data_IF_522006776305
#
_entry.id   IF_522006776305
#
_cell.length_a   1.000
_cell.length_b   1.000
_cell.length_c   1.000
_cell.angle_alpha   90.00
_cell.angle_beta   90.00
_cell.angle_gamma   90.00
#
_symmetry.space_group_name_H-M   'P 1'
#
loop_
_entity.id
_entity.type
_entity.pdbx_description
1 polymer ?
#
# COMPACT_ATOMS: atom_id res chain seq x y z
N UNK A 1 -4.61 -4.65 2.13
CA UNK A 1 -2.82 -4.36 3.12
C UNK A 1 -2.28 -4.74 2.21
N UNK A 2 -2.27 -5.73 1.47
CA UNK A 2 -0.81 -5.70 0.71
C UNK A 2 -0.76 -5.20 -0.81
N UNK A 3 -1.40 -5.08 -1.00
CA UNK A 3 -2.07 -4.07 -1.99
C UNK A 3 -1.19 -2.89 -1.96
N UNK A 4 -1.98 -2.01 -0.85
CA UNK A 4 -1.18 -1.05 -0.71
C UNK A 4 -0.20 -1.04 -0.52
N UNK A 5 0.66 -1.86 0.20
CA UNK A 5 2.11 -1.82 0.53
C UNK A 5 3.30 -1.69 -1.23
N UNK A 6 2.76 -2.48 -1.95
CA UNK A 6 3.12 -2.96 -3.21
C UNK A 6 2.82 -1.38 -4.48
N UNK A 7 1.43 -1.30 -4.01
CA UNK A 7 0.87 -0.21 -5.46
C UNK A 7 1.52 1.15 -4.63
N UNK A 8 1.78 1.73 -3.64
CA UNK A 8 2.25 2.92 -2.63
C UNK A 8 2.99 2.91 -2.14
N UNK A 9 3.36 2.06 -1.33
CA UNK A 9 4.24 2.48 0.12
C UNK A 9 5.35 2.49 -0.38
N UNK A 10 6.29 1.62 -1.30
CA UNK A 10 7.55 1.75 -1.59
C UNK A 10 7.71 2.87 -2.75
N UNK A 11 6.90 3.35 -3.50
CA UNK A 11 6.88 4.48 -4.26
C UNK A 11 6.55 5.70 -3.30
N UNK A 12 6.51 5.71 -2.45
CA UNK A 12 6.20 6.98 -1.44
C UNK A 12 7.63 7.46 -0.58
N UNK A 13 8.58 6.04 -0.93
CA UNK A 13 9.81 6.54 -0.08
C UNK A 13 10.56 7.05 -0.71
N UNK A 14 11.24 8.44 -0.16
CA UNK A 14 11.94 9.38 -0.73
C UNK A 14 13.20 9.23 -1.02
N UNK A 15 14.09 7.99 -0.37
CA UNK A 15 15.15 7.83 -1.17
C UNK A 15 14.99 7.14 -2.97
N UNK A 16 13.80 6.63 -3.20
CA UNK A 16 13.41 6.36 -4.17
C UNK A 16 13.29 7.42 -5.46
N UNK A 17 12.34 8.04 -4.60
CA UNK A 17 11.75 9.77 -5.36
C UNK A 17 13.22 10.57 -5.49
N UNK A 18 14.42 10.24 -4.85
CA UNK A 18 15.80 10.80 -5.10
C UNK A 18 16.54 10.39 -6.38
N UNK A 19 16.66 9.21 -6.34
CA UNK A 19 17.55 7.99 -7.03
C UNK A 19 16.52 8.32 -8.30
N UNK A 20 15.22 8.65 -8.42
CA UNK A 20 14.66 8.61 -9.82
C UNK A 20 13.88 7.09 -9.93
N UNK A 21 13.70 6.91 -9.12
CA UNK A 21 13.12 5.34 -9.68
C UNK A 21 11.73 5.47 -8.71
N UNK A 22 11.16 6.04 -8.36
CA UNK A 22 9.59 6.03 -8.35
C UNK A 22 8.70 7.35 -9.13
N UNK A 23 7.41 6.40 -9.55
CA UNK A 23 6.49 6.68 -10.49
C UNK A 23 5.99 8.50 -9.47
N UNK A 24 6.01 8.49 -8.31
CA UNK A 24 5.35 9.36 -7.51
C UNK A 24 6.51 10.64 -7.72
N UNK A 25 7.54 10.84 -8.16
CA UNK A 25 8.48 11.92 -8.18
C UNK A 25 7.98 12.51 -8.95
N UNK A 26 7.64 13.96 -8.50
CA UNK A 26 7.11 15.77 -8.84
C UNK A 26 5.69 15.55 -8.61
N UNK A 27 5.18 14.25 -7.80
CA UNK A 27 3.43 14.55 -8.24
C UNK A 27 3.04 14.64 -6.39
N UNK A 28 3.81 15.24 -5.72
CA UNK A 28 3.33 15.95 -4.40
C UNK A 28 2.73 16.85 -4.45
N UNK A 29 1.18 17.25 -3.99
CA UNK A 29 -0.22 18.06 -4.34
C UNK A 29 -0.83 17.80 -5.64
N UNK A 30 -0.35 16.26 -6.17
CA UNK A 30 -1.23 15.79 -7.32
C UNK A 30 -2.15 15.01 -7.11
N UNK A 31 -3.21 15.07 -7.92
CA UNK A 31 -4.65 13.61 -7.93
C UNK A 31 -3.97 12.48 -8.00
N UNK A 32 -3.35 11.72 -7.16
CA UNK A 32 -3.16 10.35 -7.45
C UNK A 32 -4.02 9.31 -7.54
N UNK A 33 -4.88 9.03 -6.82
CA UNK A 33 -6.22 8.41 -6.94
C UNK A 33 -7.41 8.93 -6.75
N UNK A 34 -8.58 8.14 -6.61
CA UNK A 34 -10.02 8.57 -6.08
C UNK A 34 -10.12 9.61 -4.76
N UNK A 35 -11.12 9.77 -5.17
CA UNK A 35 -11.17 11.16 -4.06
C UNK A 35 -11.25 10.52 -2.61
N UNK A 36 -12.00 8.74 -2.44
CA UNK A 36 -12.42 8.00 -1.19
C UNK A 36 -11.05 7.87 -0.83
N UNK A 37 -9.65 7.62 -1.38
CA UNK A 37 -8.20 6.88 -0.67
C UNK A 37 -7.74 8.29 0.42
N UNK A 38 -7.76 7.40 1.37
CA UNK A 38 -6.48 8.00 2.28
C UNK A 38 -5.77 6.67 2.94
N UNK A 39 -4.74 6.98 2.89
CA UNK A 39 -3.73 6.40 3.18
C UNK A 39 -2.36 6.55 3.99
N UNK A 40 -2.05 5.93 5.07
CA UNK A 40 -1.72 6.17 6.00
C UNK A 40 -0.32 5.14 5.94
N UNK A 41 0.84 5.63 6.74
CA UNK A 41 2.26 4.66 7.48
C UNK A 41 2.22 5.39 9.11
N UNK A 42 1.94 4.14 9.67
CA UNK A 42 1.98 4.78 10.95
C UNK A 42 2.65 3.96 11.95
N UNK A 43 3.92 4.05 12.26
CA UNK A 43 5.12 3.54 13.12
C UNK A 43 4.64 3.55 14.24
N UNK A 44 4.25 4.81 14.66
CA UNK A 44 3.91 4.66 16.62
C UNK A 44 2.61 4.16 16.41
N UNK A 45 1.75 3.38 15.99
CA UNK A 45 0.76 2.41 16.35
C UNK A 45 1.33 0.83 17.07
N UNK A 46 1.08 0.70 18.24
CA UNK A 46 1.56 0.16 19.50
C UNK A 46 1.29 -1.64 19.08
N UNK A 47 -0.03 -1.61 18.53
CA UNK A 47 -0.85 -2.92 18.03
C UNK A 47 -0.21 -3.44 16.91
N UNK A 48 0.68 -2.40 15.95
CA UNK A 48 0.77 -2.78 14.54
C UNK A 48 2.25 -3.49 14.51
N UNK A 49 3.08 -4.25 13.77
CA UNK A 49 3.91 -5.38 13.91
C UNK A 49 5.23 -4.47 13.50
N UNK A 50 5.02 -3.43 12.78
CA UNK A 50 6.14 -2.59 12.33
C UNK A 50 6.06 -1.20 13.27
N UNK A 51 5.58 -1.27 14.55
CA UNK A 51 5.85 -0.17 15.79
C UNK A 51 7.06 -0.36 16.13
N UNK A 52 7.47 0.82 16.50
CA UNK A 52 8.50 1.75 17.16
C UNK A 52 8.35 2.65 17.80
N UNK A 53 8.70 3.31 18.17
CA UNK A 53 8.96 5.04 18.79
C UNK A 53 9.83 5.99 18.28
N UNK A 54 10.77 5.08 18.19
CA UNK A 54 11.92 6.26 17.38
C UNK A 54 12.86 5.52 16.32
N UNK A 55 12.93 6.11 15.34
CA UNK A 55 13.22 5.19 14.11
C UNK A 55 15.20 5.39 14.81
N UNK A 56 15.79 4.60 13.75
CA UNK A 56 17.20 4.46 14.25
C UNK A 56 17.88 5.84 13.80
N UNK A 57 17.37 7.34 13.47
CA UNK A 57 17.83 8.35 13.04
C UNK A 57 17.68 9.45 14.55
N UNK A 58 17.10 8.70 15.26
CA UNK A 58 16.27 8.98 16.86
C UNK A 58 15.27 10.10 16.66
N UNK A 59 14.84 10.24 15.09
CA UNK A 59 13.33 11.02 15.03
C UNK A 59 12.44 10.12 15.56
N UNK A 60 11.51 11.11 16.44
CA UNK A 60 10.08 10.37 17.08
C UNK A 60 9.28 10.17 15.66
N UNK A 61 8.59 9.03 16.54
CA UNK A 61 7.62 8.60 15.03
C UNK A 61 6.34 9.03 15.43
N UNK A 62 5.52 9.58 14.38
CA UNK A 62 3.84 9.49 14.32
C UNK A 62 3.12 9.10 13.22
N UNK A 63 1.93 9.44 12.94
CA UNK A 63 1.18 8.47 11.99
C UNK A 63 1.13 9.68 10.98
N UNK A 64 1.55 9.17 9.28
CA UNK A 64 1.88 9.51 8.69
C UNK A 64 1.09 9.69 7.11
N UNK A 65 0.36 10.64 7.53
CA UNK A 65 -0.73 10.55 6.18
C UNK A 65 0.18 10.77 5.15
N UNK A 66 -0.15 9.42 3.99
CA UNK A 66 0.46 9.72 2.66
C UNK A 66 -0.50 10.28 1.19
N UNK A 67 -1.81 9.84 1.62
CA UNK A 67 -2.29 10.34 0.72
C UNK A 67 -3.91 10.83 1.53
N UNK A 68 -4.54 12.03 1.00
CA UNK A 68 -5.47 12.30 1.63
C UNK A 68 -6.28 12.49 0.25
N UNK A 69 -7.78 12.27 0.52
CA UNK A 69 -8.57 12.35 -0.68
C UNK A 69 -7.88 11.97 -1.67
N UNK A 70 -7.43 11.28 -2.11
CA UNK A 70 -6.82 10.64 -3.28
C UNK A 70 -5.71 11.39 -3.68
N UNK A 71 -5.34 13.10 -2.98
CA UNK A 71 -4.43 13.81 -3.31
C UNK A 71 -2.92 13.26 -2.20
N UNK A 72 -1.80 12.93 -3.25
CA UNK A 72 -0.09 12.83 -2.52
C UNK A 72 -0.06 13.70 -1.81
N UNK A 73 -0.11 13.89 -0.36
CA UNK A 73 0.41 14.95 0.57
C UNK A 73 1.47 14.80 1.12
N UNK A 74 2.04 13.69 1.24
CA UNK A 74 3.51 13.41 1.98
C UNK A 74 3.87 12.28 1.62
N UNK A 75 5.51 12.06 1.99
CA UNK A 75 6.28 11.19 1.41
C UNK A 75 6.84 10.41 2.78
N UNK A 76 7.36 8.72 3.03
CA UNK A 76 7.99 8.39 4.06
C UNK A 76 9.52 8.70 3.42
N UNK A 77 10.53 9.23 4.62
CA UNK A 77 11.61 9.86 4.58
C UNK A 77 12.42 9.70 5.71
N UNK A 78 13.40 9.51 5.55
CA UNK A 78 14.80 10.05 6.58
C UNK A 78 15.08 11.02 6.52
N UNK A 79 15.70 11.68 7.51
CA UNK A 79 16.49 12.93 7.61
C UNK A 79 17.21 13.69 6.60
N UNK A 80 18.08 12.53 6.41
CA UNK A 80 18.80 12.85 4.78
C UNK A 80 17.78 13.17 3.66
N UNK A 81 16.78 12.24 3.80
CA UNK A 81 16.34 12.35 2.31
C UNK A 81 15.16 13.71 2.73
N UNK A 82 14.34 14.07 4.32
CA UNK A 82 14.21 15.00 3.92
C UNK A 82 14.61 16.25 4.01
N UNK A 83 15.88 16.32 3.88
CA UNK A 83 16.73 17.50 3.88
C UNK A 83 17.02 17.61 2.72
N UNK A 84 17.28 16.76 1.95
CA UNK A 84 17.37 17.02 0.51
C UNK A 84 16.11 17.52 -0.17
N UNK A 85 15.11 17.04 0.05
CA UNK A 85 13.46 17.33 -0.41
C UNK A 85 12.67 18.82 0.56
N UNK A 86 13.58 19.66 0.93
CA UNK A 86 12.98 20.22 1.87
C UNK A 86 11.68 20.19 2.85
N UNK A 87 11.84 18.95 3.32
CA UNK A 87 10.40 18.34 3.90
C UNK A 87 11.07 18.44 5.61
N UNK A 88 10.09 17.87 6.68
CA UNK A 88 10.17 17.39 7.42
C UNK A 88 10.65 15.80 7.47
N UNK A 89 11.04 15.21 8.49
CA UNK A 89 11.20 13.67 8.60
C UNK A 89 9.94 13.23 8.80
N UNK A 90 9.75 12.04 8.62
CA UNK A 90 8.58 11.42 8.87
C UNK A 90 9.03 10.27 9.83
N UNK A 91 10.41 10.13 9.67
CA UNK A 91 10.55 8.50 11.17
C UNK A 91 10.31 7.82 10.51
N UNK A 92 10.80 7.44 9.52
CA UNK A 92 10.55 6.37 8.60
C UNK A 92 12.31 5.64 8.20
N UNK A 93 13.54 6.04 9.03
CA UNK A 93 14.65 5.69 9.01
C UNK A 93 14.76 4.00 9.65
N UNK A 94 15.18 3.29 8.83
CA UNK A 94 15.15 2.22 9.07
C UNK A 94 16.43 1.01 9.16
N UNK A 95 16.93 0.35 9.58
CA UNK A 95 17.95 -0.22 9.20
C UNK A 95 18.09 -1.71 10.14
N UNK A 96 18.47 -2.79 9.32
CA UNK A 96 19.47 -4.26 9.85
C UNK A 96 20.40 -3.86 11.04
N UNK A 97 20.20 -4.39 12.06
CA UNK A 97 22.11 -4.71 12.25
C UNK A 97 23.06 -4.49 11.65
N UNK A 98 23.54 -3.35 11.83
CA UNK A 98 24.98 -2.82 11.14
C UNK A 98 25.19 -2.42 10.01
N UNK A 99 23.45 -2.40 9.11
CA UNK A 99 23.73 -1.60 8.05
C UNK A 99 23.11 -0.11 7.90
N UNK A 100 23.46 0.79 6.93
CA UNK A 100 23.20 2.16 6.87
C UNK A 100 21.28 2.10 6.95
N UNK A 101 21.24 2.75 7.39
CA UNK A 101 19.37 3.59 7.78
C UNK A 101 19.32 3.71 6.26
N UNK A 102 17.82 3.62 5.81
CA UNK A 102 17.30 3.65 4.51
C UNK A 102 15.75 3.96 4.59
N UNK A 103 14.92 4.62 3.90
CA UNK A 103 13.53 4.78 4.36
C UNK A 103 12.88 3.57 4.35
N UNK A 104 12.03 2.85 5.24
CA UNK A 104 10.95 1.61 4.66
C UNK A 104 9.40 2.38 5.51
N UNK A 105 8.86 1.50 5.33
CA UNK A 105 7.63 1.00 5.50
C UNK A 105 7.54 0.61 7.21
N UNK A 106 6.34 1.16 7.76
CA UNK A 106 5.99 0.46 9.29
C UNK A 106 4.98 -0.25 9.07
N UNK A 107 3.57 0.55 9.69
CA UNK A 107 2.41 0.28 9.18
C UNK A 107 1.49 0.82 8.55
N UNK A 108 1.90 0.15 6.97
CA UNK A 108 1.10 1.07 5.62
C UNK A 108 -0.34 0.87 5.70
N UNK A 109 -1.49 1.53 5.58
CA UNK A 109 -2.83 0.68 5.84
C UNK A 109 -3.82 2.15 4.62
N UNK A 110 -4.71 1.44 4.06
CA UNK A 110 -5.96 2.14 3.45
C UNK A 110 -6.90 1.95 4.36
N UNK A 111 -7.32 3.40 4.96
CA UNK A 111 -8.05 3.50 5.90
C UNK A 111 -9.64 2.97 5.15
N UNK A 112 -10.45 2.71 6.59
CA UNK A 112 -11.30 2.05 6.31
C UNK A 112 -12.77 2.94 5.84
N UNK A 113 -13.56 2.47 4.89
CA UNK A 113 -14.60 3.66 4.42
C UNK A 113 -15.97 2.71 5.10
N UNK A 114 -17.10 2.77 4.48
CA UNK A 114 -18.45 3.08 5.22
C UNK A 114 -19.40 1.49 4.65
N UNK A 115 -18.56 1.03 3.78
CA UNK A 115 -19.56 -0.17 2.86
C UNK A 115 -19.48 -1.47 3.39
N UNK A 116 -20.39 -1.76 4.02
CA UNK A 116 -20.57 -3.80 4.03
C UNK A 116 -19.17 -4.38 3.03
N UNK A 117 -19.55 -5.88 3.03
CA UNK A 117 -18.73 -6.20 2.50
C UNK A 117 -19.94 -7.04 1.29
N UNK A 118 -21.00 -7.10 1.64
CA UNK A 118 -22.11 -7.13 0.90
C UNK A 118 -22.59 -6.41 -0.08
N UNK A 119 -22.24 -4.68 0.33
CA UNK A 119 -22.64 -3.55 -0.62
C UNK A 119 -21.21 -3.50 -1.22
N UNK A 120 -20.10 -3.90 -1.21
CA UNK A 120 -19.22 -3.61 -2.25
C UNK A 120 -19.35 -4.72 -3.33
N UNK A 121 -19.85 -5.68 -3.39
CA UNK A 121 -20.14 -7.05 -3.99
C UNK A 121 -21.63 -6.91 -5.11
N UNK A 122 -23.00 -6.37 -4.59
CA UNK A 122 -24.03 -6.75 -4.85
C UNK A 122 -24.37 -6.16 -6.51
N UNK A 123 -23.98 -5.15 -6.80
CA UNK A 123 -24.28 -4.32 -7.95
C UNK A 123 -23.29 -4.76 -9.12
N UNK A 124 -22.13 -5.99 -8.87
CA UNK A 124 -21.36 -6.69 -9.90
C UNK A 124 -22.31 -7.40 -10.53
N UNK A 125 -21.88 -7.42 -11.83
CA UNK A 125 -22.29 -8.48 -12.79
C UNK A 125 -21.41 -9.55 -12.56
N UNK A 126 -20.33 -9.08 -13.21
CA UNK A 126 -18.91 -10.31 -12.99
C UNK A 126 -17.57 -9.62 -12.39
N UNK A 127 -16.89 -10.20 -11.98
CA UNK A 127 -15.76 -9.77 -11.06
C UNK A 127 -15.23 -10.93 -10.16
N UNK A 128 -14.10 -10.93 -9.85
CA UNK A 128 -13.17 -11.85 -9.18
C UNK A 128 -12.80 -11.20 -7.48
N UNK A 129 -13.14 -12.05 -6.73
CA UNK A 129 -13.03 -11.62 -4.98
C UNK A 129 -11.73 -12.14 -4.93
N UNK A 130 -10.58 -11.24 -4.29
CA UNK A 130 -9.24 -11.89 -3.88
C UNK A 130 -8.97 -11.93 -2.74
N UNK A 131 -8.60 -12.64 -1.72
CA UNK A 131 -8.69 -13.08 -0.25
C UNK A 131 -6.81 -13.20 -0.53
N UNK A 132 -6.41 -12.46 0.45
CA UNK A 132 -5.24 -12.85 1.36
C UNK A 132 -4.17 -12.47 0.32
N UNK A 133 -2.75 -12.44 0.29
CA UNK A 133 -1.80 -12.59 -0.33
C UNK A 133 -0.44 -13.51 0.17
N UNK A 134 0.16 -13.96 -1.16
CA UNK A 134 1.70 -14.72 -1.02
C UNK A 134 2.54 -13.55 -1.22
N UNK A 135 2.34 -12.79 -1.14
CA UNK A 135 3.55 -11.94 -1.41
C UNK A 135 3.19 -11.00 -2.88
N UNK A 136 4.12 -10.12 -2.90
CA UNK A 136 3.91 -9.07 -4.35
C UNK A 136 5.64 -8.57 -4.73
N UNK A 137 5.22 -7.63 -5.58
CA UNK A 137 6.48 -7.25 -6.22
C UNK A 137 6.24 -6.16 -6.89
N UNK A 138 7.14 -4.76 -6.70
CA UNK A 138 6.59 -3.29 -7.61
C UNK A 138 8.19 -3.05 -8.19
N UNK A 139 7.97 -2.53 -9.48
CA UNK A 139 8.88 -2.00 -10.22
C UNK A 139 8.07 -0.40 -9.62
N UNK A 140 8.90 0.66 -8.91
CA UNK A 140 8.39 1.90 -8.53
C UNK A 140 8.67 2.43 -9.31
N UNK A 141 9.86 2.55 -10.45
CA UNK A 141 10.04 3.50 -11.22
C UNK A 141 9.48 3.52 -12.25
N UNK A 142 8.70 2.37 -12.62
CA UNK A 142 7.98 2.58 -13.89
C UNK A 142 6.07 2.00 -12.91
N UNK A 143 6.18 2.23 -11.72
CA UNK A 143 4.83 2.14 -11.46
C UNK A 143 3.98 0.69 -11.69
N UNK A 144 4.55 -0.01 -12.08
CA UNK A 144 4.22 -1.71 -12.20
C UNK A 144 4.17 -2.15 -10.82
N UNK A 145 3.23 -3.34 -10.50
CA UNK A 145 2.46 -3.95 -9.55
C UNK A 145 2.21 -5.17 -9.80
N UNK A 146 2.42 -6.20 -9.14
CA UNK A 146 1.54 -7.59 -8.51
C UNK A 146 1.91 -8.10 -7.88
N UNK A 147 0.56 -8.69 -7.18
CA UNK A 147 0.29 -9.49 -5.97
C UNK A 147 -0.42 -10.99 -6.46
N UNK A 148 -0.16 -12.28 -5.76
CA UNK A 148 -0.74 -13.41 -5.79
C UNK A 148 -1.91 -13.35 -4.48
N UNK A 149 -3.03 -13.72 -5.23
CA UNK A 149 -4.04 -13.95 -3.82
C UNK A 149 -3.62 -15.63 -3.59
N UNK A 150 -4.20 -15.92 -1.96
CA UNK A 150 -4.04 -16.70 -1.44
C UNK A 150 -5.42 -17.75 -2.05
N UNK A 151 -6.71 -17.05 -1.47
CA UNK A 151 -8.13 -17.64 -2.21
C UNK A 151 -8.54 -16.43 -3.50
N UNK A 152 -9.24 -17.03 -3.95
CA UNK A 152 -9.80 -16.19 -5.31
C UNK A 152 -11.11 -16.79 -5.64
N UNK A 153 -12.05 -16.29 -6.15
CA UNK A 153 -13.50 -16.25 -6.06
C UNK A 153 -14.12 -15.54 -7.18
N UNK A 154 -15.03 -16.28 -8.07
CA UNK A 154 -15.71 -15.70 -9.07
C UNK A 154 -16.81 -15.08 -8.46
N UNK A 155 -17.34 -13.45 -8.63
CA UNK A 155 -18.22 -13.14 -8.35
C UNK A 155 -19.31 -12.96 -9.88
N UNK A 156 -20.56 -13.50 -9.53
CA UNK A 156 -21.53 -13.35 -10.38
C UNK A 156 -23.01 -12.61 -9.85
N UNK A 157 -23.46 -11.61 -10.70
CA UNK A 157 -24.65 -11.28 -10.09
C UNK A 157 -24.29 -10.59 -8.88
N UNK A 158 -23.33 -10.29 -8.16
CA UNK A 158 -23.60 -9.79 -6.47
C UNK A 158 -23.43 -11.07 -5.67
N UNK A 159 -22.50 -12.07 -6.37
CA UNK A 159 -22.69 -13.37 -5.55
C UNK A 159 -21.17 -13.83 -5.22
N UNK A 160 -20.99 -14.63 -4.38
CA UNK A 160 -19.48 -15.75 -4.40
C UNK A 160 -19.48 -16.70 -4.88
N UNK A 161 -19.02 -17.01 -6.32
CA UNK A 161 -19.32 -18.24 -6.98
C UNK A 161 -18.12 -19.41 -6.91
N UNK A 162 -17.77 -19.60 -7.94
CA UNK A 162 -16.94 -20.76 -7.97
C UNK A 162 -15.21 -20.08 -7.23
N UNK A 163 -14.56 -21.03 -6.80
CA UNK A 163 -12.90 -20.88 -6.35
C UNK A 163 -12.56 -20.91 -7.44
N UNK A 164 -11.33 -20.00 -7.88
CA UNK A 164 -10.37 -20.03 -8.77
C UNK A 164 -9.11 -19.80 -8.69
N UNK A 165 -7.68 -20.59 -9.27
CA UNK A 165 -6.42 -21.15 -8.65
C UNK A 165 -5.64 -20.18 -9.37
N UNK A 166 -4.68 -19.52 -8.66
CA UNK A 166 -3.10 -18.76 -9.42
C UNK A 166 -3.58 -17.35 -9.94
N UNK A 167 -4.57 -16.91 -8.89
CA UNK A 167 -5.12 -16.02 -9.53
C UNK A 167 -4.43 -14.28 -9.13
N UNK A 168 -3.40 -13.46 -9.90
CA UNK A 168 -2.86 -12.80 -9.52
C UNK A 168 -3.25 -11.56 -9.86
N UNK A 169 -3.12 -10.27 -8.94
CA UNK A 169 -4.04 -8.74 -9.10
C UNK A 169 -2.41 -8.45 -9.98
N UNK A 170 -2.38 -7.37 -11.13
CA UNK A 170 -1.42 -6.64 -12.28
C UNK A 170 -1.89 -5.11 -11.93
N UNK A 171 -0.92 -4.64 -12.29
CA UNK A 171 -1.18 -3.17 -12.43
C UNK A 171 -0.77 -1.62 -12.48
N UNK A 172 -1.03 -0.80 -13.17
CA UNK A 172 -0.36 0.78 -13.15
C UNK A 172 -0.68 0.77 -11.90
N UNK A 173 0.18 1.48 -10.96
CA UNK A 173 0.02 2.26 -9.47
C UNK A 173 -1.35 3.05 -9.69
N UNK A 174 -1.15 4.33 -10.33
CA UNK A 174 -1.68 5.36 -10.44
C UNK A 174 -3.21 5.13 -11.27
N UNK A 175 -3.22 4.26 -12.00
CA UNK A 175 -4.70 3.94 -12.50
C UNK A 175 -5.23 2.80 -11.60
N UNK A 176 -4.45 1.72 -11.17
CA UNK A 176 -5.30 1.51 -10.15
C UNK A 176 -6.03 1.90 -8.92
N UNK A 177 -5.29 3.14 -8.44
CA UNK A 177 -5.91 3.67 -7.73
C UNK A 177 -6.52 4.80 -7.89
N UNK A 178 -6.72 5.46 -9.03
CA UNK A 178 -7.94 6.08 -9.30
C UNK A 178 -9.16 5.52 -9.55
N UNK A 179 -9.20 4.19 -10.40
CA UNK A 179 -10.25 3.00 -10.52
C UNK A 179 -11.07 2.30 -9.27
N UNK A 180 -10.58 2.98 -7.84
CA UNK A 180 -10.55 2.29 -6.85
C UNK A 180 -12.09 3.21 -6.66
N UNK A 181 -13.59 2.78 -6.26
CA UNK A 181 -14.34 3.20 -6.18
C UNK A 181 -16.19 2.81 -5.02
N UNK A 182 -15.16 2.11 -4.46
CA UNK A 182 -15.61 1.72 -2.94
C UNK A 182 -14.78 1.13 -1.91
N UNK A 183 -14.63 1.32 -0.89
CA UNK A 183 -13.89 0.81 -0.05
C UNK A 183 -15.12 0.30 1.56
N UNK A 184 -14.82 -1.03 2.24
CA UNK A 184 -15.16 -1.81 3.08
C UNK A 184 -15.00 -0.93 4.33
N UNK A 185 -15.84 -1.60 5.66
CA UNK A 185 -15.39 -1.43 6.79
C UNK A 185 -14.44 -2.55 7.63
N UNK A 186 -14.32 -3.54 6.95
CA UNK A 186 -14.49 -4.62 7.63
C UNK A 186 -11.99 -4.50 7.77
N UNK A 187 -11.26 -3.53 8.31
CA UNK A 187 -10.80 -3.48 8.41
C UNK A 187 -9.68 -4.38 9.05
N UNK A 188 -9.00 -5.06 8.49
CA UNK A 188 -7.45 -6.02 9.29
C UNK A 188 -6.14 -5.18 8.79
N UNK A 189 -5.28 -5.83 10.07
CA UNK A 189 -3.65 -5.64 9.42
C UNK A 189 -3.66 -7.17 9.45
N UNK A 190 -2.42 -7.71 8.11
CA UNK A 190 -1.39 -8.61 8.60
C UNK A 190 -0.09 -8.01 8.68
N UNK A 191 0.70 -9.25 9.21
CA UNK A 191 1.66 -8.95 9.58
C UNK A 191 2.66 -9.58 8.41
N UNK A 192 3.71 -8.86 8.07
CA UNK A 192 4.40 -9.53 7.17
C UNK A 192 6.17 -8.89 7.24
N UNK A 193 7.13 -8.97 6.60
CA UNK A 193 8.74 -8.94 6.42
C UNK A 193 8.94 -7.89 5.00
N UNK A 194 9.06 -6.98 5.06
CA UNK A 194 9.11 -5.98 3.43
C UNK A 194 10.57 -6.25 3.28
N UNK A 195 11.07 -6.42 1.94
CA UNK A 195 12.87 -6.74 1.73
C UNK A 195 12.88 -5.20 0.59
N UNK A 196 14.52 -5.03 1.28
CA UNK A 196 14.57 -3.54 0.54
C UNK A 196 16.24 -3.61 0.42
N UNK A 197 16.87 -3.67 -0.65
CA UNK A 197 18.58 -3.19 -0.61
C UNK A 197 19.12 -4.27 0.27
N UNK A 198 18.80 -5.13 0.29
CA UNK A 198 19.39 -6.85 1.34
C UNK A 198 19.08 -6.96 2.43
N UNK A 199 18.18 -5.67 3.33
CA UNK A 199 17.50 -5.38 4.55
C UNK A 199 15.94 -5.72 4.56
N UNK A 200 16.09 -5.96 5.68
CA UNK A 200 14.01 -6.57 6.06
C UNK A 200 14.10 -6.22 7.39
N UNK A 201 12.59 -5.61 7.25
CA UNK A 201 12.33 -4.88 8.76
C UNK A 201 10.58 -5.42 8.56
N UNK A 202 10.12 -5.40 9.73
CA UNK A 202 9.00 -5.95 10.23
C UNK A 202 8.41 -4.55 9.65
N UNK A 203 6.73 -5.12 9.04
CA UNK A 203 5.75 -4.00 8.39
C UNK A 203 4.47 -4.78 8.87
N UNK A 204 3.38 -3.81 9.05
CA UNK A 204 1.90 -4.09 9.03
C UNK A 204 1.65 -3.80 7.97
N UNK A 205 0.71 -4.37 6.94
CA UNK A 205 0.09 -4.06 5.77
C UNK A 205 -1.19 -4.03 6.37
N UNK A 206 -2.25 -3.02 6.32
CA UNK A 206 -3.49 -2.62 6.56
C UNK A 206 -4.54 -2.37 5.45
N UNK A 207 -6.01 -2.57 5.72
CA UNK A 207 -6.79 -2.04 5.00
C UNK A 207 -8.09 -3.48 4.48
N UNK A 208 -9.23 -2.47 4.32
CA UNK A 208 -10.68 -3.20 4.08
C UNK A 208 -10.41 -4.15 2.87
N UNK A 209 -11.62 -4.69 2.99
CA UNK A 209 -11.94 -5.18 1.10
C UNK A 209 -12.20 -3.81 0.79
N UNK A 210 -11.69 -3.71 -0.99
CA UNK A 210 -11.78 -2.16 -1.60
C UNK A 210 -12.06 -3.21 -3.17
N UNK A 211 -12.66 -2.24 -3.87
CA UNK A 211 -13.47 -2.70 -5.03
C UNK A 211 -12.78 -1.53 -5.85
N UNK A 212 -12.17 -2.54 -7.06
CA UNK A 212 -11.44 -1.82 -8.04
C UNK A 212 -12.06 -1.88 -9.33
N UNK A 213 -12.45 -0.67 -9.89
CA UNK A 213 -13.02 -1.09 -11.45
C UNK A 213 -12.01 -1.36 -12.55
N UNK A 214 -11.86 -2.27 -13.92
CA UNK A 214 -11.27 -2.92 -14.21
C UNK A 214 -9.76 -2.63 -14.03
N UNK A 215 -9.54 -3.50 -13.14
CA UNK A 215 -8.22 -4.25 -12.47
C UNK A 215 -7.88 -5.48 -13.99
N UNK A 216 -6.63 -5.64 -13.82
CA UNK A 216 -5.55 -6.56 -14.23
C UNK A 216 -5.92 -7.77 -13.67
N UNK A 217 -6.26 -8.83 -13.78
CA UNK A 217 -6.43 -9.72 -13.02
C UNK A 217 -6.01 -10.92 -14.12
N UNK A 218 -5.24 -12.29 -13.47
CA UNK A 218 -4.59 -13.38 -14.38
C UNK A 218 -4.24 -14.62 -13.49
N UNK A 219 -4.88 -15.87 -13.97
CA UNK A 219 -4.99 -16.82 -13.27
C UNK A 219 -4.99 -18.18 -13.97
N UNK A 220 -5.21 -19.38 -13.90
CA UNK A 220 -5.49 -20.47 -14.35
C UNK A 220 -7.06 -21.18 -14.29
N UNK A 221 -7.56 -21.30 -15.06
CA UNK A 221 -9.18 -22.72 -15.03
C UNK A 221 -8.97 -23.06 -14.35
#
# INVERSE_FOLDING_TARGET
GVFIHEALGHASEADLILQDDSVLKGKLGDKIGSDIINIYDDPSNKDGFGYYEYDVEGVKTHKNQLVKDGELVSLLSSRESASKLGMKSSGNARSSINDQPIVRMSNTYLEPGDHSFEELIEDIPEGIYLKGSRGGQVDTGKGIFQFNAVESYKIENGEIGQELRDVSLSGNILETLKNVDAIGNDFKFSVGFCGKNGQIAPVGDGGPNTRILNAMVGGSN
#
